data_IF_208961382706
#
_entry.id   IF_208961382706
#
_cell.length_a   1.000
_cell.length_b   1.000
_cell.length_c   1.000
_cell.angle_alpha   90.00
_cell.angle_beta   90.00
_cell.angle_gamma   90.00
#
_symmetry.space_group_name_H-M   'P 1'
#
loop_
_entity.id
_entity.type
_entity.pdbx_description
1 polymer ?
#
# COMPACT_ATOMS: atom_id res chain seq x y z
N UNK A 1 6.88 22.57 6.16
CA UNK A 1 6.84 21.04 5.84
C UNK A 1 6.26 20.27 6.26
N UNK A 2 4.63 20.48 6.36
CA UNK A 2 3.66 19.47 6.41
C UNK A 2 2.77 19.13 5.43
N UNK A 3 3.14 20.00 4.33
CA UNK A 3 2.39 20.03 2.88
C UNK A 3 2.43 18.58 2.06
N UNK A 4 3.91 17.87 2.59
CA UNK A 4 3.82 16.62 1.65
C UNK A 4 3.62 15.61 2.10
N UNK A 5 3.02 15.43 3.57
CA UNK A 5 2.58 14.36 3.94
C UNK A 5 1.07 14.65 3.84
N UNK A 6 0.32 15.77 3.86
CA UNK A 6 -1.61 15.98 3.51
C UNK A 6 -1.29 15.54 2.19
N UNK A 7 -0.23 15.51 0.97
CA UNK A 7 -0.23 15.45 -0.28
C UNK A 7 -0.13 14.02 -0.51
N UNK A 8 0.44 13.53 0.28
CA UNK A 8 1.24 11.52 0.03
C UNK A 8 -0.20 11.33 0.74
N UNK A 9 -0.57 11.54 1.65
CA UNK A 9 -2.25 10.90 2.10
C UNK A 9 -3.38 10.85 1.22
N UNK A 10 -3.61 12.27 0.59
CA UNK A 10 -4.53 12.44 -0.26
C UNK A 10 -4.50 11.10 -1.60
N UNK A 11 -3.09 11.57 -2.37
CA UNK A 11 -2.83 10.28 -3.24
C UNK A 11 -3.54 8.94 -3.03
N UNK A 12 -2.90 8.85 -2.03
CA UNK A 12 -3.05 6.97 -1.23
C UNK A 12 -4.80 6.80 -1.35
N UNK A 13 -5.23 7.63 -0.51
CA UNK A 13 -6.65 7.68 -0.80
C UNK A 13 -7.22 7.97 -1.84
N UNK A 14 -6.93 8.39 -2.66
CA UNK A 14 -7.26 8.34 -4.24
C UNK A 14 -7.21 6.76 -5.06
N UNK A 15 -5.89 6.26 -4.55
CA UNK A 15 -5.82 4.62 -4.95
C UNK A 15 -7.09 4.14 -4.65
N UNK A 16 -7.29 4.23 -3.20
CA UNK A 16 -8.13 3.16 -2.54
C UNK A 16 -9.18 3.64 -3.31
N UNK A 17 -9.92 4.51 -3.41
CA UNK A 17 -11.41 5.19 -3.69
C UNK A 17 -11.67 4.22 -5.26
N UNK A 18 -10.61 4.28 -6.46
CA UNK A 18 -10.63 3.95 -7.63
C UNK A 18 -10.41 2.56 -7.67
N UNK A 19 -10.41 1.51 -6.94
CA UNK A 19 -9.90 0.44 -6.67
C UNK A 19 -8.22 -0.19 -7.23
N UNK A 20 -7.49 1.18 -6.74
CA UNK A 20 -5.84 0.92 -7.82
C UNK A 20 -5.10 0.21 -6.99
N UNK A 21 -5.94 -1.15 -5.56
CA UNK A 21 -4.99 -1.53 -4.77
C UNK A 21 -3.44 -1.42 -5.02
N UNK A 22 -3.28 -2.72 -5.98
CA UNK A 22 -1.92 -3.43 -6.84
C UNK A 22 -1.06 -2.04 -6.74
N UNK A 23 -1.78 -0.68 -8.21
CA UNK A 23 -0.55 -0.12 -8.20
C UNK A 23 -0.60 0.84 -6.91
N UNK A 24 -1.26 1.09 -6.04
CA UNK A 24 -1.14 1.97 -4.64
C UNK A 24 -0.05 1.36 -4.06
N UNK A 25 0.35 0.00 -3.79
CA UNK A 25 1.05 -0.60 -2.88
C UNK A 25 2.53 -0.86 -3.74
N UNK A 26 2.73 -0.69 -4.85
CA UNK A 26 3.73 -0.64 -5.96
C UNK A 26 3.76 0.96 -6.18
N UNK A 27 3.78 1.93 -6.05
CA UNK A 27 3.90 3.15 -5.37
C UNK A 27 4.13 3.89 -4.25
N UNK A 28 3.63 3.57 -3.23
CA UNK A 28 3.71 4.53 -2.34
C UNK A 28 4.59 3.51 -0.94
N UNK A 29 4.69 1.87 -1.51
CA UNK A 29 5.20 0.76 -0.07
C UNK A 29 6.81 1.27 -0.53
N UNK A 30 7.28 0.82 0.43
CA UNK A 30 8.73 0.64 0.28
C UNK A 30 9.29 -0.63 0.07
N UNK A 31 10.28 -0.77 -0.76
CA UNK A 31 10.48 -2.14 -1.13
C UNK A 31 10.27 -3.19 -0.02
N UNK A 32 10.89 -2.86 1.27
CA UNK A 32 11.26 -3.89 2.59
C UNK A 32 9.93 -3.95 3.89
N UNK A 33 9.03 -2.92 2.73
CA UNK A 33 8.13 -2.81 4.01
C UNK A 33 7.40 -3.90 4.67
N UNK A 34 6.47 -4.15 5.79
CA UNK A 34 5.67 -5.25 6.51
C UNK A 34 4.40 -4.60 6.51
N UNK A 35 3.45 -5.64 6.56
CA UNK A 35 2.18 -5.29 6.13
C UNK A 35 1.37 -6.29 7.43
N UNK A 36 0.49 -6.28 8.10
CA UNK A 36 0.01 -6.93 8.56
C UNK A 36 -1.87 -6.67 8.10
N UNK A 37 -2.37 -7.61 8.19
CA UNK A 37 -3.99 -7.82 8.41
C UNK A 37 -4.36 -8.41 10.20
N UNK A 38 -4.84 -7.96 10.76
CA UNK A 38 -5.51 -8.49 11.61
C UNK A 38 -4.38 -9.34 12.94
N UNK A 39 -4.63 -10.35 13.05
CA UNK A 39 -3.79 -11.34 13.28
C UNK A 39 -3.10 -12.17 12.56
N UNK A 40 -3.16 -12.20 11.27
CA UNK A 40 -2.53 -12.92 10.55
C UNK A 40 -0.90 -12.81 10.19
N UNK A 41 -0.03 -13.55 9.83
CA UNK A 41 0.95 -13.52 9.90
C UNK A 41 1.84 -12.58 8.93
N UNK A 42 2.72 -11.56 9.26
CA UNK A 42 2.74 -10.29 8.33
C UNK A 42 3.47 -10.41 7.06
N UNK A 43 3.04 -9.87 5.98
CA UNK A 43 3.29 -9.74 4.45
C UNK A 43 4.54 -9.01 4.59
N UNK A 44 5.49 -10.04 4.21
CA UNK A 44 7.18 -8.73 4.03
C UNK A 44 7.47 -8.82 2.65
N UNK A 45 7.94 -7.57 2.09
CA UNK A 45 8.37 -6.85 0.96
C UNK A 45 6.90 -6.47 0.29
N UNK A 46 6.84 -5.62 -0.62
CA UNK A 46 6.12 -4.83 -1.11
C UNK A 46 5.73 -5.44 -2.10
N UNK A 47 6.45 -6.48 -3.06
CA UNK A 47 6.37 -7.54 -4.03
C UNK A 47 5.14 -8.69 -3.50
N UNK A 48 5.42 -8.92 -2.43
CA UNK A 48 4.93 -10.21 -1.55
C UNK A 48 3.02 -9.56 -1.31
N UNK A 49 3.14 -8.21 -0.95
CA UNK A 49 2.02 -7.30 -0.75
C UNK A 49 1.03 -7.14 -2.19
N UNK A 50 2.06 -6.85 -2.99
CA UNK A 50 1.33 -6.84 -4.67
C UNK A 50 0.74 -8.18 -4.96
N UNK A 51 1.39 -9.31 -5.00
CA UNK A 51 0.92 -10.55 -4.95
C UNK A 51 -0.15 -11.20 -4.57
N UNK A 52 -0.23 -10.64 -3.25
CA UNK A 52 -1.37 -10.90 -2.45
C UNK A 52 -2.74 -10.43 -3.05
N UNK A 53 -2.72 -8.82 -3.44
CA UNK A 53 -3.91 -8.24 -3.19
C UNK A 53 -4.03 -8.95 -4.73
N UNK A 54 -3.76 -9.16 -5.40
CA UNK A 54 -3.82 -9.38 -6.91
C UNK A 54 -4.69 -10.88 -7.26
N UNK A 55 -4.84 -11.26 -5.80
CA UNK A 55 -5.78 -12.61 -6.22
C UNK A 55 -7.35 -12.43 -5.43
N UNK A 56 -7.65 -11.09 -5.08
CA UNK A 56 -8.98 -10.79 -4.54
C UNK A 56 -9.53 -9.50 -5.85
#
# INVERSE_FOLDING_TARGET
MSEKLETLHNQVIAYLKEGKFVEGIDDFYAENATAQEKADPPTKGRAAMAATEKKF
#
